data_IF_168174158302
#
_entry.id   IF_168174158302
#
_cell.length_a   1.000
_cell.length_b   1.000
_cell.length_c   1.000
_cell.angle_alpha   90.00
_cell.angle_beta   90.00
_cell.angle_gamma   90.00
#
_symmetry.space_group_name_H-M   'P 1'
#
loop_
_entity.id
_entity.type
_entity.pdbx_description
1 polymer ?
#
# COMPACT_ATOMS: atom_id res chain seq x y z
N UNK A 1 -3.23 -11.95 -24.93
CA UNK A 1 -3.97 -11.35 -24.04
C UNK A 1 -3.53 -10.61 -23.13
N UNK A 2 -2.77 -9.61 -23.35
CA UNK A 2 -2.30 -8.46 -22.43
C UNK A 2 -3.48 -7.95 -21.86
N UNK A 3 -4.08 -8.39 -20.79
CA UNK A 3 -5.02 -7.43 -19.70
C UNK A 3 -4.15 -6.97 -19.04
N UNK A 4 -3.72 -5.73 -19.50
CA UNK A 4 -3.82 -4.30 -18.47
C UNK A 4 -4.47 -4.05 -17.08
N UNK A 5 -4.61 -5.35 -16.42
CA UNK A 5 -5.19 -5.10 -15.38
C UNK A 5 -4.63 -4.28 -13.86
N UNK A 6 -5.13 -2.93 -14.09
CA UNK A 6 -4.44 -2.19 -13.49
C UNK A 6 -5.60 -2.52 -11.60
N UNK A 7 -4.79 -2.74 -10.96
CA UNK A 7 -5.91 -3.15 -9.24
C UNK A 7 -5.61 -1.97 -8.56
N UNK A 8 -6.64 -1.61 -7.75
CA UNK A 8 -6.76 -1.16 -6.54
C UNK A 8 -6.19 -1.18 -5.43
N UNK A 9 -5.45 -0.14 -5.39
CA UNK A 9 -5.05 -0.52 -3.86
C UNK A 9 -5.63 -0.15 -2.83
N UNK A 10 -5.44 -1.53 -1.54
CA UNK A 10 -6.23 -1.72 -0.78
C UNK A 10 -5.73 -0.96 0.50
N UNK A 11 -5.74 -0.50 1.55
CA UNK A 11 -5.83 0.24 2.71
C UNK A 11 -5.20 -0.79 3.19
N UNK A 12 -3.73 -1.09 4.00
CA UNK A 12 -3.41 -1.97 4.45
C UNK A 12 -3.72 -2.36 6.34
N UNK A 13 -4.70 -1.02 6.64
CA UNK A 13 -5.31 -1.22 7.80
C UNK A 13 -6.68 -1.60 7.94
N UNK A 14 -7.39 -1.17 6.74
CA UNK A 14 -8.62 -1.51 7.32
C UNK A 14 -9.00 -2.71 6.23
N UNK A 15 -8.36 -2.48 4.89
CA UNK A 15 -8.61 -3.75 3.67
C UNK A 15 -9.89 -3.14 2.62
N UNK A 16 -9.59 -1.50 2.89
CA UNK A 16 -11.07 -0.65 2.02
C UNK A 16 -10.25 -0.23 0.81
N UNK A 17 -10.68 -0.59 -0.06
CA UNK A 17 -10.08 0.37 -1.17
C UNK A 17 -10.10 1.87 -1.63
N UNK A 18 -9.21 2.11 -1.94
CA UNK A 18 -8.61 3.37 -2.01
C UNK A 18 -8.79 4.06 -3.34
N UNK A 19 -8.08 5.09 -3.00
CA UNK A 19 -8.40 6.01 -4.94
C UNK A 19 -7.44 5.99 -6.04
N UNK A 20 -6.33 4.82 -5.40
CA UNK A 20 -5.28 4.86 -6.09
C UNK A 20 -4.81 3.64 -6.99
N UNK A 21 -4.78 3.31 -8.39
CA UNK A 21 -4.57 2.69 -8.82
C UNK A 21 -3.20 1.70 -9.44
N UNK A 22 -3.04 0.46 -9.20
CA UNK A 22 -1.95 0.43 -9.51
C UNK A 22 -1.77 -0.68 -10.83
N UNK A 23 -0.72 -0.41 -11.74
CA UNK A 23 -0.26 -1.39 -13.03
C UNK A 23 0.73 -2.27 -12.54
N UNK A 24 0.99 -3.09 -12.92
CA UNK A 24 2.22 -3.78 -13.33
C UNK A 24 3.05 -3.22 -13.58
N UNK A 25 3.82 -2.30 -14.43
CA UNK A 25 4.89 -1.38 -14.25
C UNK A 25 4.64 -0.04 -13.54
N UNK A 26 3.73 -0.34 -12.29
CA UNK A 26 3.49 1.03 -11.66
C UNK A 26 4.42 0.90 -10.56
N UNK A 27 5.34 1.59 -10.31
CA UNK A 27 6.21 1.74 -9.43
C UNK A 27 6.07 3.03 -8.32
N UNK A 28 5.89 2.77 -7.06
CA UNK A 28 5.50 3.92 -5.96
C UNK A 28 6.48 3.38 -5.03
N UNK A 29 7.29 4.77 -4.53
CA UNK A 29 8.35 4.89 -3.53
C UNK A 29 8.08 5.30 -2.64
N UNK A 30 8.11 5.56 -0.81
CA UNK A 30 7.94 6.19 -0.07
C UNK A 30 6.40 7.15 -0.20
N UNK A 31 5.28 6.57 -1.02
CA UNK A 31 3.94 6.93 -1.60
C UNK A 31 3.36 7.39 -0.18
N UNK A 32 2.56 8.42 0.55
CA UNK A 32 1.73 8.44 1.42
C UNK A 32 0.12 7.93 0.74
N UNK A 33 -0.17 6.64 1.25
CA UNK A 33 -1.60 6.19 0.94
C UNK A 33 -2.52 6.98 1.90
N UNK A 34 -3.06 7.88 1.40
CA UNK A 34 -4.39 8.74 2.58
C UNK A 34 -5.58 7.28 2.21
N UNK A 35 -6.22 6.85 3.66
CA UNK A 35 -7.27 6.09 3.74
C UNK A 35 -8.29 6.78 4.32
N UNK A 36 -9.98 7.08 3.16
CA UNK A 36 -10.82 8.07 3.80
C UNK A 36 -11.38 7.09 5.18
N UNK A 37 -11.61 6.01 5.38
CA UNK A 37 -11.93 4.96 6.52
C UNK A 37 -11.30 4.91 7.70
N UNK A 38 -9.74 4.77 7.59
CA UNK A 38 -9.13 5.28 8.76
C UNK A 38 -8.80 6.55 8.86
N UNK A 39 -9.03 7.37 8.01
CA UNK A 39 -8.61 9.66 7.96
C UNK A 39 -7.02 9.31 8.20
N UNK A 40 -6.52 8.17 7.91
CA UNK A 40 -4.76 8.42 8.35
C UNK A 40 -3.97 8.17 6.73
N UNK A 41 -2.78 8.64 6.97
CA UNK A 41 -2.07 7.96 5.74
C UNK A 41 -0.97 7.30 6.26
N UNK A 42 -0.62 6.07 5.75
CA UNK A 42 0.15 5.48 5.24
C UNK A 42 1.46 5.46 4.47
N UNK A 43 2.57 5.27 4.93
CA UNK A 43 3.55 5.49 3.85
C UNK A 43 3.93 3.74 2.93
N UNK A 44 3.63 3.79 1.81
CA UNK A 44 3.83 2.53 0.99
C UNK A 44 5.13 2.53 -0.30
N UNK A 45 5.10 1.41 -0.13
CA UNK A 45 5.74 1.17 -1.34
C UNK A 45 4.96 0.03 -2.20
N UNK A 46 5.03 0.66 -3.60
CA UNK A 46 4.28 -0.17 -4.69
C UNK A 46 5.42 -0.80 -6.12
N UNK A 47 5.24 -1.95 -6.22
CA UNK A 47 6.16 -3.08 -6.96
C UNK A 47 5.28 -3.93 -7.55
N UNK A 48 5.80 -4.17 -8.73
CA UNK A 48 5.01 -5.53 -9.60
C UNK A 48 3.59 -5.40 -9.02
N UNK A 49 2.37 -5.15 -8.54
CA UNK A 49 1.19 -5.10 -7.99
C UNK A 49 1.36 -5.66 -6.32
N UNK A 50 2.61 -5.55 -5.53
CA UNK A 50 2.86 -5.91 -4.09
C UNK A 50 3.09 -4.66 -3.71
N UNK A 51 1.82 -4.31 -2.21
CA UNK A 51 2.01 -3.54 -1.60
C UNK A 51 2.45 -3.68 -0.06
N UNK A 52 3.80 -3.05 0.35
CA UNK A 52 4.69 -3.16 0.70
C UNK A 52 4.52 -1.42 1.98
N UNK A 53 4.04 -1.80 3.32
CA UNK A 53 4.22 -0.90 4.52
C UNK A 53 5.32 -0.61 4.81
N UNK A 54 5.43 0.99 4.51
CA UNK A 54 6.99 1.45 5.16
C UNK A 54 6.62 2.03 6.43
N UNK A 55 6.01 0.99 7.18
CA UNK A 55 6.23 1.38 8.91
C UNK A 55 7.54 1.20 8.97
N UNK A 56 8.41 2.44 9.59
CA UNK A 56 9.41 2.28 10.84
C UNK A 56 9.21 0.96 11.30
N UNK A 57 9.96 0.03 11.22
CA UNK A 57 9.69 -1.00 12.28
C UNK A 57 9.66 -0.63 13.92
N UNK A 58 8.28 -0.34 14.34
CA UNK A 58 8.11 0.02 15.63
C UNK A 58 9.04 -1.28 16.09
N UNK A 59 10.39 -1.81 16.60
CA UNK A 59 11.14 -2.53 16.94
C UNK A 59 9.79 -3.44 18.03
N UNK A 60 9.69 -4.61 17.37
CA UNK A 60 9.18 -5.59 17.72
C UNK A 60 10.32 -6.04 18.81
N UNK A 61 10.41 -5.46 20.15
CA UNK A 61 10.70 -5.87 21.41
C UNK A 61 10.50 -7.30 21.95
N UNK A 62 10.06 -8.35 21.40
CA UNK A 62 9.98 -9.37 22.03
C UNK A 62 10.61 -9.65 23.47
N UNK A 63 10.43 -8.55 24.15
CA UNK A 63 10.64 -9.20 25.50
C UNK A 63 9.62 -10.36 25.59
N UNK A 64 10.55 -11.22 26.32
CA UNK A 64 10.01 -12.15 27.11
C UNK A 64 9.22 -12.13 28.54
#
# INVERSE_FOLDING_TARGET
MDSSTAEWIRCPVCGGKTRDKMRKDTILQNFPLFCPKCKHENLINVRDLQIVIITEPAAKTQSR
#
